data_IF_815562114499
#
_entry.id   IF_815562114499
#
_cell.length_a   1.000
_cell.length_b   1.000
_cell.length_c   1.000
_cell.angle_alpha   90.00
_cell.angle_beta   90.00
_cell.angle_gamma   90.00
#
_symmetry.space_group_name_H-M   'P 1'
#
loop_
_entity.id
_entity.type
_entity.pdbx_description
1 polymer ?
#
# COMPACT_ATOMS: atom_id res chain seq x y z
N UNK A 1 -9.32 -24.11 1.94
CA UNK A 1 -8.81 -23.54 2.82
C UNK A 1 -9.20 -21.85 3.28
N UNK A 2 -9.39 -20.99 2.07
CA UNK A 2 -9.15 -19.53 2.40
C UNK A 2 -10.92 -19.21 3.01
N UNK A 3 -11.22 -20.11 2.29
CA UNK A 3 -13.27 -19.51 2.62
C UNK A 3 -13.70 -19.36 4.16
N UNK A 4 -13.23 -19.85 5.04
CA UNK A 4 -13.02 -20.60 6.82
C UNK A 4 -13.25 -19.11 7.32
N UNK A 5 -12.02 -18.62 6.98
CA UNK A 5 -10.92 -16.75 7.31
C UNK A 5 -12.18 -15.95 6.60
N UNK A 6 -12.50 -15.73 5.50
CA UNK A 6 -13.00 -15.18 4.53
C UNK A 6 -14.75 -14.87 4.99
N UNK A 7 -15.37 -15.65 5.89
CA UNK A 7 -16.36 -15.74 6.49
C UNK A 7 -16.20 -15.04 8.24
N UNK A 8 -15.16 -14.78 8.41
CA UNK A 8 -15.59 -14.40 9.82
C UNK A 8 -15.61 -12.38 9.75
N UNK A 9 -16.01 -12.13 11.00
CA UNK A 9 -15.84 -10.62 11.23
C UNK A 9 -14.36 -10.23 10.65
N UNK A 10 -14.48 -8.25 9.81
CA UNK A 10 -12.91 -8.19 9.21
C UNK A 10 -12.19 -7.88 10.66
N UNK A 11 -12.53 -8.08 11.74
CA UNK A 11 -11.61 -7.73 12.97
C UNK A 11 -10.31 -9.11 12.90
N UNK A 12 -10.59 -10.58 12.26
CA UNK A 12 -9.61 -11.19 12.28
C UNK A 12 -8.98 -11.41 11.05
N UNK A 13 -9.26 -10.94 9.72
CA UNK A 13 -8.31 -10.28 8.45
C UNK A 13 -7.59 -9.62 8.91
N UNK A 14 -7.74 -8.33 9.66
CA UNK A 14 -7.28 -6.95 10.10
C UNK A 14 -6.08 -7.49 11.48
N UNK A 15 -6.26 -8.62 12.30
CA UNK A 15 -5.43 -8.86 13.04
C UNK A 15 -4.36 -10.03 12.39
N UNK A 16 -4.69 -10.71 11.27
CA UNK A 16 -3.93 -11.67 10.81
C UNK A 16 -2.60 -10.42 9.86
N UNK A 17 -3.51 -9.37 9.12
CA UNK A 17 -2.92 -8.40 8.38
C UNK A 17 -1.25 -7.25 9.06
N UNK A 18 -1.90 -7.20 10.20
CA UNK A 18 -0.98 -6.93 11.36
C UNK A 18 0.23 -7.60 11.94
N UNK A 19 0.09 -8.45 12.07
CA UNK A 19 1.46 -9.72 12.31
C UNK A 19 1.94 -9.97 11.40
N UNK A 20 2.02 -9.55 10.00
CA UNK A 20 2.55 -10.13 8.99
C UNK A 20 3.66 -8.59 8.58
N UNK A 21 4.99 -8.75 9.02
CA UNK A 21 5.66 -7.94 8.75
C UNK A 21 6.60 -8.05 7.40
N UNK A 22 6.24 -9.46 6.88
CA UNK A 22 7.00 -9.52 5.47
C UNK A 22 6.30 -8.91 4.41
N UNK A 23 6.33 -7.96 3.72
CA UNK A 23 5.86 -7.29 2.34
C UNK A 23 5.22 -8.33 1.26
N UNK A 24 6.37 -9.37 1.26
CA UNK A 24 5.84 -10.34 -0.22
C UNK A 24 4.85 -11.52 0.47
N UNK A 25 4.67 -11.06 1.78
CA UNK A 25 4.05 -12.22 2.22
C UNK A 25 2.25 -11.41 2.35
N UNK A 26 2.47 -10.30 2.62
CA UNK A 26 0.79 -9.08 2.74
C UNK A 26 0.75 -8.96 1.03
N UNK A 27 1.62 -8.77 0.35
CA UNK A 27 1.38 -8.80 -1.35
C UNK A 27 0.28 -10.09 -1.17
N UNK A 28 1.11 -11.27 -1.12
CA UNK A 28 0.22 -12.55 -1.58
C UNK A 28 -0.64 -12.23 -1.02
N UNK A 29 -0.97 -12.19 -0.02
CA UNK A 29 -2.28 -12.24 0.76
C UNK A 29 -3.38 -11.14 0.34
N UNK A 30 -2.84 -9.89 -0.24
CA UNK A 30 -3.68 -8.94 -1.02
C UNK A 30 -4.01 -8.97 -2.11
N UNK A 31 -3.34 -10.58 -2.87
CA UNK A 31 -3.72 -11.00 -4.39
C UNK A 31 -4.76 -12.45 -3.90
N UNK A 32 -5.08 -12.54 -2.36
CA UNK A 32 -6.11 -13.72 -2.47
C UNK A 32 -7.54 -13.79 -2.90
N UNK A 33 -8.10 -12.75 -1.80
CA UNK A 33 -9.61 -12.08 -2.26
C UNK A 33 -9.58 -11.08 -1.91
N UNK A 34 -10.84 -10.43 -2.71
CA UNK A 34 -11.09 -9.00 -2.66
C UNK A 34 -11.35 -8.72 -1.11
N UNK A 35 -11.75 -9.63 -0.45
CA UNK A 35 -11.71 -9.25 1.09
C UNK A 35 -10.50 -8.62 1.94
N UNK A 36 -9.75 -9.63 1.56
CA UNK A 36 -8.39 -9.37 1.96
C UNK A 36 -7.56 -8.39 1.40
N UNK A 37 -7.99 -7.78 0.43
CA UNK A 37 -7.46 -6.65 -0.64
C UNK A 37 -8.03 -5.66 0.30
N UNK A 38 -9.48 -5.40 0.58
CA UNK A 38 -9.98 -4.36 1.45
C UNK A 38 -9.27 -4.00 2.69
N UNK A 39 -8.87 -5.70 3.28
CA UNK A 39 -8.13 -5.13 4.60
C UNK A 39 -6.93 -4.97 4.70
N UNK A 40 -6.17 -5.88 3.94
CA UNK A 40 -4.72 -5.43 3.87
C UNK A 40 -4.48 -3.87 2.82
N UNK A 41 -4.90 -3.50 2.41
CA UNK A 41 -5.07 -2.40 1.21
C UNK A 41 -4.14 -1.07 2.11
N UNK A 42 -5.27 -0.66 3.18
CA UNK A 42 -4.80 0.34 4.04
C UNK A 42 -3.07 -0.06 4.82
N UNK A 43 -2.91 -1.31 5.36
CA UNK A 43 -1.71 -1.45 5.98
C UNK A 43 -0.62 -1.15 5.12
N UNK A 44 -0.75 -2.18 4.05
CA UNK A 44 0.27 -1.99 2.66
C UNK A 44 0.77 -0.47 2.38
N UNK A 45 -0.20 0.19 2.44
CA UNK A 45 0.14 1.81 1.60
C UNK A 45 0.13 2.94 3.21
N UNK A 46 0.22 2.13 4.22
CA UNK A 46 0.98 2.94 5.82
C UNK A 46 1.73 3.80 5.60
N UNK A 47 3.07 2.59 4.70
CA UNK A 47 4.41 3.13 4.90
C UNK A 47 5.27 2.48 3.13
N UNK A 48 5.29 3.74 2.60
CA UNK A 48 5.95 3.18 1.89
C UNK A 48 7.53 3.28 1.84
N UNK A 49 8.18 2.68 1.52
CA UNK A 49 9.37 2.89 0.49
C UNK A 49 10.00 2.85 -0.93
N UNK A 50 10.24 4.14 -1.18
CA UNK A 50 10.78 4.03 -2.38
C UNK A 50 11.98 3.98 -2.83
N UNK A 51 12.88 3.38 -3.68
CA UNK A 51 14.10 3.16 -4.45
C UNK A 51 14.41 3.72 -5.93
N UNK A 52 13.17 3.80 -6.53
CA UNK A 52 13.42 3.53 -8.00
C UNK A 52 12.34 4.67 -8.30
N UNK A 53 12.57 5.68 -9.57
CA UNK A 53 11.37 6.49 -9.76
C UNK A 53 10.36 5.97 -10.64
N UNK A 54 10.64 4.40 -11.30
CA UNK A 54 9.72 3.73 -11.48
C UNK A 54 8.79 3.28 -10.53
N UNK A 55 9.26 3.15 -9.18
CA UNK A 55 8.13 3.15 -8.17
C UNK A 55 7.53 4.45 -7.76
N UNK A 56 7.91 5.66 -7.83
CA UNK A 56 7.55 6.24 -7.79
C UNK A 56 6.16 7.03 -8.79
N UNK A 57 6.46 6.57 -10.03
CA UNK A 57 5.38 6.78 -11.12
C UNK A 57 4.37 5.91 -10.49
N UNK A 58 4.42 4.51 -10.12
CA UNK A 58 3.43 3.51 -10.46
C UNK A 58 2.71 3.86 -9.04
N UNK A 59 3.00 4.29 -8.05
CA UNK A 59 2.51 5.12 -6.43
C UNK A 59 1.78 6.00 -7.59
N UNK A 60 1.83 7.26 -7.89
CA UNK A 60 1.57 8.50 -8.47
C UNK A 60 0.31 7.97 -9.42
N UNK A 61 0.76 6.71 -10.16
CA UNK A 61 -0.92 5.66 -10.77
C UNK A 61 -1.39 5.28 -9.81
N UNK A 62 -0.89 4.84 -9.14
CA UNK A 62 -1.81 4.21 -7.98
C UNK A 62 -2.69 4.97 -7.20
N UNK A 63 -2.22 6.15 -6.86
CA UNK A 63 -2.87 7.23 -6.26
C UNK A 63 -3.57 7.86 -6.77
N UNK A 64 -3.71 8.00 -7.82
CA UNK A 64 -4.69 8.57 -8.83
C UNK A 64 -5.60 8.06 -9.53
N UNK A 65 -5.66 6.83 -9.49
CA UNK A 65 -6.39 5.46 -9.52
C UNK A 65 -7.58 5.35 -8.40
N UNK A 66 -6.89 5.46 -7.47
CA UNK A 66 -8.04 4.91 -6.27
C UNK A 66 -7.15 6.38 -5.06
N UNK A 67 -8.34 7.33 -5.20
CA UNK A 67 -7.73 8.60 -3.90
C UNK A 67 -7.95 8.10 -2.55
N UNK A 68 -8.50 6.90 -2.27
CA UNK A 68 -8.81 6.55 -1.15
C UNK A 68 -7.31 5.87 -0.34
N UNK A 69 -6.51 5.65 -1.55
CA UNK A 69 -5.05 4.73 -0.88
C UNK A 69 -4.36 6.37 -0.40
N UNK A 70 -4.41 7.24 -0.65
CA UNK A 70 -4.25 8.53 -0.20
C UNK A 70 -4.29 8.58 1.45
N UNK A 71 -5.38 8.40 2.06
CA UNK A 71 -5.69 8.37 3.08
C UNK A 71 -5.39 7.39 4.51
N UNK A 72 -4.39 6.13 3.46
CA UNK A 72 -3.77 5.00 4.07
C UNK A 72 -2.62 5.78 4.08
N UNK A 73 -1.86 6.18 3.33
CA UNK A 73 -0.39 6.80 3.59
C UNK A 73 0.10 7.65 4.94
N UNK A 74 0.94 7.06 6.05
CA UNK A 74 1.26 7.51 6.98
C UNK A 74 2.55 8.17 6.85
N UNK A 75 3.55 7.21 5.91
CA UNK A 75 4.98 7.62 5.73
C UNK A 75 5.27 7.36 4.56
N UNK A 76 6.51 7.87 4.11
CA UNK A 76 7.13 8.18 2.75
C UNK A 76 8.60 8.23 3.01
N UNK A 77 9.33 6.86 2.94
CA UNK A 77 10.44 6.61 2.77
C UNK A 77 11.14 6.78 1.60
N UNK A 78 11.64 7.77 0.71
CA UNK A 78 11.64 7.80 -0.74
C UNK A 78 13.45 8.06 -0.80
N UNK A 79 14.33 7.10 -0.88
CA UNK A 79 15.71 6.99 -0.96
C UNK A 79 15.63 6.52 -2.64
N UNK A 80 15.61 7.49 -3.35
CA UNK A 80 15.64 7.97 -4.98
C UNK A 80 17.32 8.73 -4.85
N UNK A 81 18.17 8.34 -5.95
CA UNK A 81 19.14 8.53 -6.47
C UNK A 81 18.21 9.83 -7.78
N UNK A 82 18.67 11.24 -7.08
CA UNK A 82 17.90 12.56 -7.55
C UNK A 82 18.19 12.65 -8.95
N UNK A 83 17.78 12.27 -10.10
CA UNK A 83 18.30 12.11 -11.52
C UNK A 83 16.71 13.34 -11.98
N UNK A 84 16.93 14.95 -11.07
CA UNK A 84 16.17 16.12 -11.30
C UNK A 84 14.61 15.59 -11.73
N UNK A 85 14.19 15.34 -10.75
CA UNK A 85 12.10 15.07 -11.32
C UNK A 85 11.59 15.69 -10.35
N UNK A 86 10.92 16.33 -10.87
CA UNK A 86 9.62 16.99 -10.56
C UNK A 86 9.24 16.43 -10.12
N UNK A 87 9.10 15.03 -10.17
CA UNK A 87 7.80 14.05 -9.26
C UNK A 87 7.64 14.50 -7.76
N UNK A 88 8.75 14.41 -7.09
CA UNK A 88 8.60 15.02 -5.33
C UNK A 88 7.64 15.99 -5.39
N UNK A 89 7.76 17.08 -5.96
CA UNK A 89 6.68 18.39 -5.91
C UNK A 89 5.09 17.42 -5.69
N UNK A 90 5.18 17.12 -6.90
CA UNK A 90 3.87 16.54 -7.35
C UNK A 90 2.79 15.37 -6.17
N UNK A 91 4.27 14.70 -5.90
CA UNK A 91 3.80 13.96 -4.78
C UNK A 91 3.25 14.42 -3.30
N UNK A 92 3.96 15.95 -3.38
CA UNK A 92 3.77 16.18 -2.03
C UNK A 92 2.01 16.79 -2.04
N UNK A 93 1.99 17.64 -3.27
CA UNK A 93 0.11 17.99 -3.74
C UNK A 93 -0.05 16.90 -3.76
N UNK A 94 -0.08 15.61 -4.24
CA UNK A 94 -0.95 15.09 -3.56
C UNK A 94 -1.24 14.44 -2.36
N UNK A 95 -0.32 14.41 -1.48
CA UNK A 95 -0.44 14.02 0.04
C UNK A 95 -0.75 15.00 0.92
N UNK A 96 -0.99 16.41 0.53
CA UNK A 96 -1.78 17.47 1.14
C UNK A 96 -2.59 17.73 1.34
#
# INVERSE_FOLDING_TARGET
MAAILVARPNELPLHITKYIHNDKTLRNLFLTCKRFQEVAEPTTYQSISLTTTAQLNALLKALQARPARKSAIKSIEARLKIDGCNNFALLRELLA
#
